data_IF_094890987687
#
_entry.id   IF_094890987687
#
_cell.length_a   1.000
_cell.length_b   1.000
_cell.length_c   1.000
_cell.angle_alpha   90.00
_cell.angle_beta   90.00
_cell.angle_gamma   90.00
#
_symmetry.space_group_name_H-M   'P 1'
#
loop_
_entity.id
_entity.type
_entity.pdbx_description
1 polymer ?
#
# COMPACT_ATOMS: atom_id res chain seq x y z
N UNK A 1 -28.38 10.83 -10.53
CA UNK A 1 -26.81 10.86 -9.91
C UNK A 1 -26.02 11.40 -10.65
N UNK A 2 -25.47 12.51 -9.67
CA UNK A 2 -25.19 14.15 -10.05
C UNK A 2 -23.44 13.37 -10.87
N UNK A 3 -22.98 13.95 -12.34
CA UNK A 3 -21.93 13.51 -12.46
C UNK A 3 -20.49 14.34 -11.98
N UNK A 4 -21.07 15.15 -10.93
CA UNK A 4 -19.47 15.80 -10.01
C UNK A 4 -19.57 14.61 -8.99
N UNK A 5 -20.25 13.54 -8.75
CA UNK A 5 -19.86 12.33 -7.96
C UNK A 5 -19.28 11.04 -8.31
N UNK A 6 -19.24 11.06 -9.47
CA UNK A 6 -18.87 10.16 -10.57
C UNK A 6 -17.61 10.60 -10.45
N UNK A 7 -17.05 11.93 -10.95
CA UNK A 7 -16.04 12.51 -11.07
C UNK A 7 -14.63 12.21 -10.11
N UNK A 8 -15.48 12.16 -8.86
CA UNK A 8 -14.94 12.42 -7.57
C UNK A 8 -14.64 10.88 -7.36
N UNK A 9 -15.45 9.97 -7.45
CA UNK A 9 -15.02 8.32 -7.20
C UNK A 9 -13.83 7.84 -8.23
N UNK A 10 -14.17 8.41 -9.09
CA UNK A 10 -13.11 8.12 -10.90
C UNK A 10 -11.00 8.85 -10.20
N UNK A 11 -11.37 9.75 -9.33
CA UNK A 11 -10.35 10.84 -8.83
C UNK A 11 -9.49 9.49 -7.36
N UNK A 12 -10.44 9.18 -6.44
CA UNK A 12 -10.35 8.28 -5.27
C UNK A 12 -9.25 6.90 -6.07
N UNK A 13 -9.96 6.51 -7.06
CA UNK A 13 -9.15 5.25 -7.48
C UNK A 13 -7.87 5.52 -8.27
N UNK A 14 -7.67 6.34 -8.67
CA UNK A 14 -5.95 6.94 -9.05
C UNK A 14 -5.30 6.89 -7.70
N UNK A 15 -5.66 6.71 -6.73
CA UNK A 15 -4.77 6.44 -5.49
C UNK A 15 -4.18 5.10 -5.37
N UNK A 16 -5.40 4.30 -5.50
CA UNK A 16 -5.03 3.10 -5.59
C UNK A 16 -3.80 2.38 -6.73
N UNK A 17 -3.77 3.13 -7.86
CA UNK A 17 -2.98 2.36 -8.53
C UNK A 17 -1.69 2.22 -8.59
N UNK A 18 -1.02 1.01 -8.94
CA UNK A 18 0.71 0.92 -8.55
C UNK A 18 1.43 1.84 -9.33
N UNK A 19 2.14 2.52 -8.39
CA UNK A 19 3.08 2.98 -8.80
C UNK A 19 4.50 2.54 -9.21
N UNK A 20 4.79 1.41 -9.01
CA UNK A 20 6.04 0.29 -8.91
C UNK A 20 5.87 -0.63 -8.84
N UNK A 21 6.39 -1.13 -10.26
CA UNK A 21 6.34 -2.95 -10.04
C UNK A 21 6.91 -3.27 -8.54
N UNK A 22 5.99 -4.89 -8.31
CA UNK A 22 6.83 -5.66 -7.06
C UNK A 22 8.11 -6.07 -7.36
N UNK A 23 8.54 -6.44 -8.33
CA UNK A 23 9.88 -7.05 -8.10
C UNK A 23 10.60 -5.87 -7.82
N UNK A 24 10.63 -4.75 -8.48
CA UNK A 24 11.70 -3.38 -8.76
C UNK A 24 11.91 -3.38 -7.10
N UNK A 25 10.57 -3.54 -6.46
CA UNK A 25 11.10 -2.90 -4.48
C UNK A 25 11.40 -4.07 -4.02
N UNK A 26 11.65 -5.14 -4.33
CA UNK A 26 12.33 -6.30 -3.77
C UNK A 26 13.97 -6.87 -4.09
N UNK A 27 13.82 -6.52 -5.48
CA UNK A 27 15.33 -6.49 -6.09
C UNK A 27 16.31 -5.95 -4.95
N UNK A 28 16.14 -4.65 -4.17
CA UNK A 28 17.00 -4.47 -3.40
C UNK A 28 16.79 -4.58 -2.09
N UNK A 29 16.09 -5.82 -1.38
CA UNK A 29 15.82 -6.18 -0.16
C UNK A 29 16.47 -7.29 0.46
N UNK A 30 17.56 -7.33 1.10
CA UNK A 30 18.24 -8.88 1.38
C UNK A 30 16.99 -9.68 1.80
N UNK A 31 16.88 -10.81 1.63
CA UNK A 31 15.35 -11.59 1.83
C UNK A 31 15.61 -12.13 3.09
N UNK A 32 16.62 -12.23 4.34
CA UNK A 32 16.49 -11.97 5.46
C UNK A 32 16.19 -10.79 6.10
N UNK A 33 15.47 -9.72 5.25
CA UNK A 33 14.98 -8.42 6.13
C UNK A 33 13.20 -8.31 5.95
N UNK A 34 12.93 -9.13 5.29
CA UNK A 34 11.39 -9.30 4.69
C UNK A 34 10.67 -10.88 5.78
N UNK A 35 9.87 -9.73 6.46
CA UNK A 35 9.32 -10.55 7.53
C UNK A 35 7.86 -10.68 6.95
N UNK A 36 7.63 -10.64 5.73
CA UNK A 36 5.98 -10.96 5.62
C UNK A 36 5.60 -10.18 4.00
N UNK A 37 5.13 -10.67 3.06
CA UNK A 37 4.64 -9.99 1.74
C UNK A 37 3.39 -10.39 2.04
N UNK A 38 2.37 -9.32 1.79
CA UNK A 38 1.17 -9.29 0.94
C UNK A 38 0.66 -8.54 -0.20
N UNK A 39 -0.69 -9.59 -0.52
CA UNK A 39 -1.06 -9.22 -1.63
C UNK A 39 -2.40 -8.28 -1.22
N UNK A 40 -3.12 -7.30 -1.78
CA UNK A 40 -3.86 -6.39 -1.85
C UNK A 40 -5.11 -6.58 -3.00
N UNK A 41 -6.23 -7.33 -2.67
CA UNK A 41 -7.10 -6.88 -3.17
C UNK A 41 -8.45 -6.34 -3.35
N UNK A 42 -8.31 -5.41 -4.70
CA UNK A 42 -9.75 -4.74 -3.89
C UNK A 42 -10.92 -5.47 -4.32
N UNK A 43 -12.32 -5.24 -3.29
CA UNK A 43 -13.26 -6.41 -3.30
C UNK A 43 -14.42 -6.15 -4.21
N UNK A 44 -14.38 -4.48 -4.61
CA UNK A 44 -15.15 -4.14 -5.58
C UNK A 44 -15.09 -3.88 -6.56
N UNK A 45 -15.41 -4.63 -8.20
CA UNK A 45 -15.75 -4.15 -9.59
C UNK A 45 -14.16 -4.13 -10.10
N UNK A 46 -13.98 -5.09 -11.15
CA UNK A 46 -13.03 -4.88 -11.93
C UNK A 46 -11.44 -4.36 -12.23
N UNK A 47 -10.92 -5.35 -12.46
CA UNK A 47 -9.42 -5.53 -13.29
C UNK A 47 -8.37 -4.24 -12.43
N UNK A 48 -8.47 -3.88 -11.56
CA UNK A 48 -7.50 -2.92 -9.88
C UNK A 48 -6.18 -3.68 -9.88
N UNK A 49 -5.21 -3.48 -10.59
CA UNK A 49 -4.31 -4.12 -10.38
C UNK A 49 -3.35 -4.56 -8.88
N UNK A 50 -3.59 -5.77 -8.57
CA UNK A 50 -3.36 -5.45 -6.56
C UNK A 50 -1.56 -5.09 -6.05
N UNK A 51 -2.41 -4.35 -5.47
CA UNK A 51 -0.90 -3.59 -4.35
C UNK A 51 -0.18 -4.72 -3.82
N UNK A 52 0.99 -4.67 -3.79
CA UNK A 52 1.86 -5.70 -3.01
C UNK A 52 2.67 -4.69 -1.35
N UNK A 53 2.53 -5.49 -0.61
CA UNK A 53 2.88 -4.70 0.95
C UNK A 53 4.49 -5.63 1.23
N UNK A 54 5.05 -5.39 2.02
CA UNK A 54 6.55 -5.82 1.90
C UNK A 54 6.90 -4.87 3.61
N UNK A 55 6.40 -6.06 4.25
CA UNK A 55 7.12 -5.62 5.79
C UNK A 55 8.61 -6.18 6.40
N UNK A 56 9.40 -4.91 6.95
CA UNK A 56 10.70 -5.62 7.30
C UNK A 56 11.09 -5.53 8.70
N UNK A 57 12.13 -6.33 8.90
CA UNK A 57 12.52 -6.72 10.33
C UNK A 57 12.59 -5.45 11.49
N UNK A 58 13.27 -4.57 10.75
CA UNK A 58 12.57 -3.35 11.43
C UNK A 58 11.84 -2.39 11.35
N UNK A 59 10.49 -2.66 11.00
CA UNK A 59 9.47 -2.22 11.73
C UNK A 59 9.21 -1.35 10.52
N UNK A 60 9.81 -1.29 9.20
CA UNK A 60 9.51 -0.61 8.30
C UNK A 60 8.61 -1.07 7.19
N UNK A 61 8.40 -0.69 5.91
CA UNK A 61 7.12 -1.23 5.02
C UNK A 61 7.39 -0.72 3.90
N UNK A 62 7.48 -0.98 2.62
CA UNK A 62 6.90 -0.73 1.25
C UNK A 62 5.66 -1.05 0.67
N UNK A 63 4.84 -0.43 -0.22
CA UNK A 63 3.61 -0.65 -0.83
C UNK A 63 4.29 0.04 -2.31
N UNK A 64 3.58 -0.91 -3.65
CA UNK A 64 3.51 -0.76 -4.86
C UNK A 64 2.89 0.62 -5.18
N UNK A 65 2.62 0.81 -3.85
CA UNK A 65 1.81 2.74 -5.00
C UNK A 65 2.87 3.45 -4.44
N UNK A 66 3.79 3.29 -3.80
CA UNK A 66 5.22 4.34 -3.14
C UNK A 66 4.23 5.72 -2.44
N UNK A 67 3.17 5.44 -1.53
CA UNK A 67 2.48 6.73 -1.50
C UNK A 67 3.53 7.34 0.10
N UNK A 68 4.08 6.24 0.59
CA UNK A 68 4.76 6.48 2.00
C UNK A 68 6.13 7.29 1.53
N UNK A 69 6.57 6.81 0.32
CA UNK A 69 7.87 7.56 -0.09
C UNK A 69 7.50 9.13 -0.96
N UNK A 70 6.23 8.38 -2.25
CA UNK A 70 6.29 10.41 -2.37
C UNK A 70 5.41 10.87 -1.79
N UNK A 71 4.48 11.09 -0.72
CA UNK A 71 4.04 11.47 -0.18
C UNK A 71 4.27 12.00 1.20
N UNK A 72 5.02 10.86 1.82
CA UNK A 72 5.15 11.07 3.37
C UNK A 72 4.35 10.73 4.29
N UNK A 73 2.84 10.22 3.83
CA UNK A 73 1.86 9.25 4.47
C UNK A 73 1.59 7.59 3.95
N UNK A 74 0.93 7.24 5.05
CA UNK A 74 0.86 5.35 4.76
C UNK A 74 -0.47 5.58 3.98
N UNK A 75 -0.27 4.47 3.42
CA UNK A 75 -1.07 4.22 2.40
C UNK A 75 -2.44 3.28 2.60
N UNK A 76 -3.54 3.34 2.58
CA UNK A 76 -5.01 2.35 2.81
C UNK A 76 -4.47 1.23 2.46
N UNK A 77 -3.55 0.75 1.50
CA UNK A 77 -3.16 -0.85 1.70
C UNK A 77 -2.17 -1.44 2.86
N UNK A 78 -1.89 -0.62 3.36
CA UNK A 78 -1.26 -1.05 5.09
C UNK A 78 -2.21 -1.10 6.23
N UNK A 79 -2.68 -0.12 5.80
CA UNK A 79 -3.81 0.20 6.77
C UNK A 79 -5.26 -1.30 6.65
N UNK A 80 -5.25 -1.73 5.58
CA UNK A 80 -5.54 -3.29 5.65
C UNK A 80 -4.67 -3.90 5.63
N UNK A 81 -3.23 -3.94 5.64
CA UNK A 81 -2.67 -5.39 6.27
C UNK A 81 -2.76 -5.00 7.79
N UNK A 82 -2.73 -3.74 8.29
CA UNK A 82 -2.11 -3.54 9.67
C UNK A 82 -3.56 -4.26 10.58
N UNK A 83 -5.18 -4.31 10.07
CA UNK A 83 -5.99 -5.25 10.26
C UNK A 83 -5.68 -6.97 10.39
N UNK A 84 -4.99 -7.66 9.92
CA UNK A 84 -4.75 -8.55 10.02
C UNK A 84 -3.45 -8.78 10.41
N UNK A 85 -2.40 -8.21 10.45
CA UNK A 85 -0.56 -8.42 10.49
C UNK A 85 -0.35 -7.99 12.34
N UNK A 86 -0.25 -8.29 12.95
CA UNK A 86 0.49 -8.11 14.26
C UNK A 86 1.68 -7.11 13.64
N UNK A 87 2.79 -7.82 12.71
CA UNK A 87 4.17 -7.09 12.65
C UNK A 87 4.00 -5.75 11.59
N UNK A 88 2.30 -5.28 10.99
CA UNK A 88 2.78 -3.96 10.43
C UNK A 88 1.83 -2.96 11.04
N UNK A 89 2.90 -2.41 12.03
CA UNK A 89 2.78 -1.18 13.34
C UNK A 89 3.46 -0.17 12.58
N UNK A 90 2.93 0.89 12.94
CA UNK A 90 3.76 2.17 12.94
C UNK A 90 3.95 3.19 14.40
N UNK A 91 4.44 4.02 13.91
CA UNK A 91 4.69 5.17 15.03
C UNK A 91 4.19 6.43 14.91
N UNK A 92 2.82 7.25 15.53
CA UNK A 92 2.79 8.52 15.48
C UNK A 92 3.37 9.39 16.75
N UNK A 93 3.86 10.53 16.47
CA UNK A 93 4.32 11.36 16.96
C UNK A 93 3.94 12.74 16.93
N UNK A 94 3.12 13.19 18.41
CA UNK A 94 2.53 14.10 18.27
C UNK A 94 3.74 15.13 18.89
N UNK A 95 3.77 16.52 18.02
CA UNK A 95 4.33 17.57 18.41
C UNK A 95 3.61 18.63 19.00
#
# INVERSE_FOLDING_TARGET
MDDSYQQEIAREDDYDQPQSLFSLLVENIPYNNILQVWKVTRHCGQNSEPQYIILLNDGSHLCTCLWLINRGIICRHFFRVMSYSTNAQFHISLI
#
